data_IF_785824750094
#
_entry.id   IF_785824750094
#
_cell.length_a   1.000
_cell.length_b   1.000
_cell.length_c   1.000
_cell.angle_alpha   90.00
_cell.angle_beta   90.00
_cell.angle_gamma   90.00
#
_symmetry.space_group_name_H-M   'P 1'
#
loop_
_entity.id
_entity.type
_entity.pdbx_description
1 polymer ?
#
# COMPACT_ATOMS: atom_id res chain seq x y z
N UNK A 1 -24.77 5.86 12.56
CA UNK A 1 -24.66 5.16 11.22
C UNK A 1 -23.87 6.32 10.52
N UNK A 2 -22.35 6.12 10.06
CA UNK A 2 -21.19 6.47 9.64
C UNK A 2 -21.08 6.29 8.30
N UNK A 3 -21.95 6.75 7.08
CA UNK A 3 -21.77 6.65 5.93
C UNK A 3 -19.99 6.30 5.77
N UNK A 4 -19.39 5.15 5.22
CA UNK A 4 -18.16 4.58 5.30
C UNK A 4 -17.46 5.35 3.88
N UNK A 5 -16.80 6.46 3.96
CA UNK A 5 -16.31 6.96 2.86
C UNK A 5 -15.24 5.70 2.09
N UNK A 6 -15.47 5.78 0.94
CA UNK A 6 -14.84 5.00 -0.57
C UNK A 6 -13.50 4.41 -0.32
N UNK A 7 -12.46 4.96 0.77
CA UNK A 7 -11.43 4.43 0.74
C UNK A 7 -11.10 3.46 2.37
N UNK A 8 -12.04 3.67 3.11
CA UNK A 8 -11.71 2.95 4.52
C UNK A 8 -12.02 1.61 4.33
N UNK A 9 -12.56 0.87 3.92
CA UNK A 9 -13.08 -0.63 3.99
C UNK A 9 -11.69 -1.11 3.87
N UNK A 10 -11.38 -1.96 4.95
CA UNK A 10 -10.47 -3.09 5.17
C UNK A 10 -10.59 -4.11 3.66
N UNK A 11 -9.64 -5.27 3.84
CA UNK A 11 -9.48 -6.45 3.26
C UNK A 11 -10.09 -7.42 3.79
N UNK A 12 -11.16 -8.37 3.08
CA UNK A 12 -11.47 -9.32 3.50
C UNK A 12 -10.62 -10.14 4.48
N UNK A 13 -10.69 -10.59 6.05
CA UNK A 13 -9.60 -11.71 6.39
C UNK A 13 -9.36 -13.14 5.65
N UNK A 14 -10.65 -13.50 5.57
CA UNK A 14 -10.31 -14.89 4.43
C UNK A 14 -9.70 -14.47 3.58
N UNK A 15 -8.99 -13.60 2.79
CA UNK A 15 -8.20 -13.56 1.49
C UNK A 15 -6.84 -14.27 1.85
N UNK A 16 -6.27 -13.92 3.14
CA UNK A 16 -4.89 -14.02 3.68
C UNK A 16 -5.06 -14.85 4.88
N UNK A 17 -6.20 -15.61 4.28
CA UNK A 17 -5.95 -16.82 5.62
C UNK A 17 -6.26 -16.41 7.19
N UNK A 18 -7.16 -15.20 7.36
CA UNK A 18 -7.47 -14.77 8.76
C UNK A 18 -8.82 -14.90 9.13
N UNK A 19 -8.83 -14.87 9.83
CA UNK A 19 -10.08 -14.09 11.14
C UNK A 19 -10.53 -12.95 11.30
N UNK A 20 -11.57 -12.34 11.26
CA UNK A 20 -11.60 -11.01 11.32
C UNK A 20 -11.60 -10.48 13.00
N UNK A 21 -10.41 -9.50 13.14
CA UNK A 21 -10.06 -8.69 14.63
C UNK A 21 -11.59 -8.01 14.96
N UNK A 22 -10.92 -7.81 16.50
CA UNK A 22 -11.97 -6.51 16.49
C UNK A 22 -12.18 -5.33 16.21
N UNK A 23 -11.43 -5.29 15.39
CA UNK A 23 -10.91 -3.45 14.64
C UNK A 23 -11.54 -3.47 12.97
N UNK A 24 -11.36 -4.63 12.48
CA UNK A 24 -11.38 -5.11 11.29
C UNK A 24 -13.04 -5.11 10.42
N UNK A 25 -13.34 -4.39 9.83
CA UNK A 25 -14.77 -4.10 10.01
C UNK A 25 -14.59 -3.31 8.69
N UNK A 26 -15.62 -3.25 7.54
CA UNK A 26 -16.35 -3.08 6.89
C UNK A 26 -15.67 -2.77 5.44
N UNK A 27 -15.10 -4.20 5.22
CA UNK A 27 -14.82 -5.00 4.22
C UNK A 27 -15.69 -5.17 2.76
N UNK A 28 -15.43 -5.12 1.49
CA UNK A 28 -16.72 -5.32 0.80
C UNK A 28 -15.92 -6.26 -0.19
N UNK A 29 -16.51 -7.62 -0.54
CA UNK A 29 -16.41 -8.81 -1.22
C UNK A 29 -16.08 -8.66 -2.75
N UNK A 30 -17.48 -7.45 -2.87
CA UNK A 30 -17.27 -7.15 -4.34
C UNK A 30 -16.13 -6.68 -4.86
N UNK A 31 -15.50 -5.61 -3.86
CA UNK A 31 -14.26 -4.55 -4.44
C UNK A 31 -13.15 -5.48 -4.10
N UNK A 32 -13.09 -6.13 -3.16
CA UNK A 32 -11.90 -7.19 -3.26
C UNK A 32 -11.97 -8.13 -4.30
N UNK A 33 -13.01 -8.45 -4.92
CA UNK A 33 -12.63 -9.51 -5.90
C UNK A 33 -12.77 -8.77 -7.27
N UNK A 34 -12.75 -7.51 -7.67
CA UNK A 34 -12.57 -6.82 -8.64
C UNK A 34 -11.06 -6.33 -8.74
N UNK A 35 -10.72 -5.79 -7.53
CA UNK A 35 -9.19 -5.54 -7.40
C UNK A 35 -7.97 -6.38 -7.48
N UNK A 36 -8.50 -7.85 -7.27
CA UNK A 36 -7.74 -8.61 -7.38
C UNK A 36 -7.80 -9.24 -9.27
N UNK A 37 -8.75 -9.25 -9.79
CA UNK A 37 -9.21 -9.33 -10.92
C UNK A 37 -8.71 -8.77 -12.08
N UNK A 38 -8.43 -6.96 -12.00
CA UNK A 38 -7.44 -5.87 -11.99
C UNK A 38 -6.03 -6.07 -11.82
N UNK A 39 -5.46 -6.58 -10.49
CA UNK A 39 -4.11 -7.29 -10.53
C UNK A 39 -3.76 -8.26 -11.69
N UNK A 40 -4.51 -9.57 -11.88
CA UNK A 40 -4.69 -10.05 -13.03
C UNK A 40 -4.50 -9.65 -14.16
N UNK A 41 -5.43 -8.76 -15.02
CA UNK A 41 -5.20 -8.31 -16.04
C UNK A 41 -4.26 -7.57 -16.12
N UNK A 42 -4.06 -6.81 -15.38
CA UNK A 42 -2.64 -6.06 -15.07
C UNK A 42 -1.23 -6.41 -15.19
N UNK A 43 -1.53 -7.80 -14.70
CA UNK A 43 -0.23 -8.68 -15.13
C UNK A 43 0.12 -9.09 -16.16
N UNK A 44 -1.30 -10.25 -16.85
CA UNK A 44 -1.45 -10.10 -18.28
C UNK A 44 -1.06 -9.67 -19.50
N UNK A 45 -1.25 -8.25 -19.18
CA UNK A 45 -0.73 -7.18 -20.35
C UNK A 45 0.73 -6.29 -19.80
N UNK A 46 1.31 -6.76 -19.19
CA UNK A 46 2.59 -6.22 -18.67
C UNK A 46 1.97 -4.60 -18.02
N UNK A 47 0.93 -4.21 -17.67
CA UNK A 47 0.63 -2.91 -17.40
C UNK A 47 1.71 -2.33 -15.50
N UNK A 48 1.94 -1.35 -15.97
CA UNK A 48 2.38 -0.52 -14.88
C UNK A 48 1.52 -0.46 -13.73
N UNK A 49 2.05 -0.80 -12.40
CA UNK A 49 0.68 -0.73 -11.61
C UNK A 49 1.37 0.07 -10.21
N UNK A 50 0.91 0.94 -9.50
CA UNK A 50 0.84 1.92 -8.44
C UNK A 50 -0.18 1.80 -7.25
N UNK A 51 -0.17 0.75 -6.00
CA UNK A 51 -1.25 0.69 -5.18
C UNK A 51 -0.21 1.99 -4.34
N UNK A 52 -1.80 2.42 -3.57
CA UNK A 52 -2.01 3.04 -2.70
C UNK A 52 -2.63 2.95 -1.23
N UNK A 53 -1.52 3.02 0.09
CA UNK A 53 -2.42 2.71 1.06
C UNK A 53 -3.21 1.29 0.61
N UNK A 54 -4.50 1.44 0.93
CA UNK A 54 -5.00 -0.59 0.50
C UNK A 54 -4.99 -0.44 -0.96
N UNK A 55 -4.33 -0.33 -1.47
CA UNK A 55 -4.12 -0.50 -2.78
C UNK A 55 -2.32 -1.76 -2.55
N UNK A 56 -1.56 -1.32 -1.84
CA UNK A 56 -0.51 -1.55 -1.27
C UNK A 56 -0.76 -2.89 -0.04
N UNK A 57 -2.12 -3.01 0.01
CA UNK A 57 -2.09 -4.30 1.27
C UNK A 57 -2.95 -4.77 -0.05
N UNK A 58 -3.51 -4.81 -0.80
CA UNK A 58 -4.48 -5.45 -2.03
C UNK A 58 -3.91 -6.16 -2.64
N UNK A 59 -2.27 -5.85 -3.30
CA UNK A 59 -0.50 -5.74 -3.81
C UNK A 59 -0.55 -7.30 -2.59
N UNK A 60 0.07 -6.76 -1.81
CA UNK A 60 0.29 -7.23 -1.08
C UNK A 60 -0.37 -9.07 -0.28
N UNK A 61 -1.68 -9.03 -0.34
CA UNK A 61 -2.32 -10.22 -0.33
C UNK A 61 -2.61 -10.93 -2.20
N UNK A 62 -2.95 -10.13 -3.03
CA UNK A 62 -2.93 -10.52 -4.03
C UNK A 62 -1.40 -11.71 -4.20
N UNK A 63 -0.03 -10.90 -3.77
CA UNK A 63 0.65 -12.30 -3.83
C UNK A 63 0.94 -13.35 -2.82
N UNK A 64 0.13 -13.56 -1.99
CA UNK A 64 -0.05 -14.27 -1.16
C UNK A 64 0.14 -13.92 0.24
N UNK A 65 0.64 -12.94 0.42
CA UNK A 65 1.07 -12.05 2.03
C UNK A 65 -0.05 -11.96 2.80
N UNK A 66 -0.15 -11.14 4.17
CA UNK A 66 -0.93 -11.30 5.48
C UNK A 66 -0.99 -10.21 5.60
N UNK A 67 -1.69 -9.53 6.30
CA UNK A 67 -1.95 -8.51 6.79
C UNK A 67 -1.53 -7.70 8.38
N UNK A 68 -1.20 -7.55 8.97
CA UNK A 68 -1.50 -7.21 10.46
C UNK A 68 -2.71 -6.04 10.50
N UNK A 69 -3.60 -6.39 11.13
CA UNK A 69 -5.37 -6.26 11.16
C UNK A 69 -5.33 -4.90 12.09
N UNK A 70 -4.60 -4.79 12.49
CA UNK A 70 -4.62 -3.14 13.54
C UNK A 70 -2.95 -2.73 14.55
N UNK A 71 -2.50 -2.34 14.06
CA UNK A 71 -1.15 -1.27 14.00
C UNK A 71 -1.09 -1.32 15.30
N UNK A 72 -2.21 -0.59 16.07
CA UNK A 72 -2.33 0.28 17.09
C UNK A 72 -2.30 -1.05 18.33
N UNK A 73 -3.00 -2.29 18.13
CA UNK A 73 -2.80 -2.94 19.00
C UNK A 73 -0.46 -3.59 19.34
N UNK A 74 -0.63 -3.39 18.28
CA UNK A 74 1.15 -3.59 18.40
C UNK A 74 2.16 -2.70 18.92
N UNK A 75 1.81 -1.88 17.75
CA UNK A 75 2.40 -0.28 18.51
C UNK A 75 2.43 0.64 19.44
N UNK A 76 0.91 0.51 19.90
CA UNK A 76 0.74 1.17 21.19
C UNK A 76 0.16 2.82 20.87
N UNK A 77 0.10 3.40 20.06
CA UNK A 77 -0.37 4.14 19.66
C UNK A 77 -0.61 4.32 18.14
N UNK A 78 -1.64 5.38 17.73
CA UNK A 78 -2.30 5.77 16.80
C UNK A 78 -1.28 6.63 15.58
N UNK A 79 -0.08 6.85 15.34
CA UNK A 79 0.70 7.61 14.67
C UNK A 79 0.64 7.61 13.02
N UNK A 80 0.20 6.32 12.65
CA UNK A 80 -0.30 6.00 11.29
C UNK A 80 -1.73 6.19 11.30
N UNK A 81 -2.60 6.94 11.91
CA UNK A 81 -3.77 7.60 12.05
C UNK A 81 -4.53 8.16 12.88
N UNK A 82 -4.04 9.19 13.09
CA UNK A 82 -4.36 10.05 14.62
C UNK A 82 -6.05 10.24 14.51
N UNK A 83 -6.94 10.02 13.36
CA UNK A 83 -8.15 10.06 13.77
C UNK A 83 -9.07 11.17 13.21
N UNK A 84 -10.21 10.96 13.15
CA UNK A 84 -10.37 12.22 12.15
C UNK A 84 -10.59 11.76 10.31
N UNK A 85 -10.38 13.18 10.07
CA UNK A 85 -9.75 13.11 8.35
C UNK A 85 -8.30 13.44 8.63
N UNK A 86 -7.68 13.79 9.21
CA UNK A 86 -6.18 13.87 9.58
C UNK A 86 -5.17 12.68 9.38
N UNK A 87 -4.15 13.36 8.31
CA UNK A 87 -3.17 12.16 8.05
C UNK A 87 -2.52 12.56 9.27
N UNK A 88 -1.37 11.50 9.90
CA UNK A 88 -0.34 11.15 10.25
C UNK A 88 0.72 11.08 8.99
N UNK A 89 1.76 12.14 10.13
CA UNK A 89 3.17 12.35 9.59
C UNK A 89 4.43 10.98 10.03
N UNK A 90 4.27 10.00 9.30
CA UNK A 90 5.84 9.09 9.48
C UNK A 90 7.01 9.30 8.68
N UNK A 91 8.12 9.17 9.71
CA UNK A 91 9.54 9.19 9.19
C UNK A 91 9.94 7.61 8.18
N UNK A 92 10.45 7.87 7.21
CA UNK A 92 10.61 6.28 6.22
C UNK A 92 11.54 6.86 5.87
N UNK A 93 12.33 5.25 6.04
CA UNK A 93 13.84 5.02 5.42
C UNK A 93 13.90 3.99 3.91
N UNK A 94 14.17 4.51 3.06
CA UNK A 94 13.85 3.58 1.78
C UNK A 94 15.46 2.79 1.60
N UNK A 95 14.95 1.45 1.07
CA UNK A 95 15.98 0.72 0.76
C UNK A 95 17.34 1.33 0.10
N UNK A 96 18.31 1.01 -0.58
CA UNK A 96 19.00 1.52 -1.37
C UNK A 96 19.04 0.47 -2.43
N UNK A 97 19.27 1.07 -3.78
CA UNK A 97 19.18 0.38 -4.77
C UNK A 97 17.82 -0.18 -5.53
N UNK A 98 16.65 0.22 -4.58
CA UNK A 98 15.16 0.26 -4.84
C UNK A 98 14.68 1.05 -6.37
N UNK A 99 13.59 1.00 -6.95
CA UNK A 99 13.06 1.81 -7.95
C UNK A 99 12.33 2.77 -7.18
N UNK A 100 11.85 2.92 -5.93
CA UNK A 100 11.01 3.95 -4.95
C UNK A 100 12.69 4.76 -4.78
N UNK A 101 13.27 3.88 -4.63
CA UNK A 101 14.59 5.24 -3.78
C UNK A 101 15.12 6.16 -4.59
N UNK A 102 15.00 5.62 -6.24
CA UNK A 102 15.39 6.35 -7.65
C UNK A 102 14.53 7.46 -7.36
N UNK A 103 13.57 7.09 -7.71
CA UNK A 103 12.20 8.29 -7.84
C UNK A 103 12.12 9.10 -7.05
N UNK A 104 12.26 8.81 -5.97
CA UNK A 104 11.99 9.79 -4.57
C UNK A 104 13.26 10.33 -3.88
N UNK A 105 14.54 9.90 -4.13
CA UNK A 105 15.67 10.02 -3.42
C UNK A 105 15.32 9.59 -2.40
N UNK A 106 16.11 10.87 -1.22
CA UNK A 106 16.44 10.26 0.50
C UNK A 106 15.19 11.93 1.21
N UNK A 107 14.16 11.44 1.41
CA UNK A 107 13.13 12.50 2.34
C UNK A 107 12.63 11.83 3.72
N UNK A 108 12.14 13.01 4.08
CA UNK A 108 12.04 11.94 5.71
C UNK A 108 11.02 11.82 6.40
N UNK A 109 9.44 12.72 5.68
CA UNK A 109 8.42 12.15 6.36
C UNK A 109 7.31 11.96 5.24
N UNK A 110 6.50 11.11 5.33
CA UNK A 110 5.44 11.28 4.46
C UNK A 110 4.07 10.97 4.83
N UNK A 111 2.79 11.02 4.43
CA UNK A 111 1.88 11.73 5.04
C UNK A 111 1.06 9.88 5.14
N UNK A 112 0.11 9.44 6.42
CA UNK A 112 -0.40 8.19 6.51
C UNK A 112 -1.51 8.33 7.10
N UNK A 113 -2.37 7.87 6.66
CA UNK A 113 -3.50 7.53 7.08
C UNK A 113 -4.55 5.71 6.98
N UNK A 114 -4.03 4.86 7.99
CA UNK A 114 -4.25 3.52 7.95
C UNK A 114 -3.73 3.11 9.33
N UNK A 115 -4.69 2.02 9.94
CA UNK A 115 -4.38 1.40 11.03
C UNK A 115 -4.01 -0.03 10.75
N UNK A 116 -4.05 -0.86 9.19
CA UNK A 116 -3.61 -2.13 8.60
C UNK A 116 -1.97 -1.71 8.60
N UNK A 117 -1.37 -2.52 7.93
CA UNK A 117 0.02 -3.00 8.04
C UNK A 117 -0.20 -4.55 6.76
N UNK A 118 1.06 -4.16 6.10
CA UNK A 118 1.46 -6.14 5.92
C UNK A 118 2.40 -6.50 6.56
N UNK A 119 2.19 -7.43 6.51
CA UNK A 119 3.15 -7.98 7.66
C UNK A 119 3.85 -9.01 7.03
N UNK A 120 3.45 -9.92 6.24
CA UNK A 120 4.19 -10.72 5.06
C UNK A 120 3.95 -10.49 3.92
N UNK A 121 4.62 -10.53 2.29
CA UNK A 121 4.68 -9.50 0.93
C UNK A 121 5.70 -11.20 0.19
N UNK A 122 5.61 -12.12 0.37
CA UNK A 122 6.41 -12.62 -0.76
C UNK A 122 6.29 -12.64 -2.07
N UNK A 123 7.43 -12.56 -2.89
CA UNK A 123 7.64 -12.66 -4.19
C UNK A 123 8.11 -10.78 -3.99
N UNK A 124 7.51 -10.02 -3.17
CA UNK A 124 8.10 -8.36 -3.00
C UNK A 124 9.34 -8.42 -2.17
N UNK A 125 9.87 -7.05 -3.16
CA UNK A 125 10.75 -6.27 -2.24
C UNK A 125 10.01 -5.40 -1.51
N UNK A 126 10.85 -5.44 -0.09
CA UNK A 126 9.96 -4.25 0.57
C UNK A 126 11.07 -2.97 0.49
N UNK A 127 10.48 -1.79 -0.25
CA UNK A 127 11.64 -0.96 -0.17
C UNK A 127 11.59 0.37 0.65
N UNK A 128 10.76 0.60 1.74
CA UNK A 128 10.64 1.68 2.42
C UNK A 128 9.88 0.87 3.63
N UNK A 129 10.59 1.40 5.14
CA UNK A 129 10.18 1.35 6.39
C UNK A 129 10.19 2.16 6.91
N UNK A 130 8.75 2.44 7.67
CA UNK A 130 9.36 3.09 9.16
C UNK A 130 10.47 2.57 10.76
N UNK A 131 10.46 3.26 11.39
CA UNK A 131 11.52 3.44 12.74
C UNK A 131 10.86 1.95 13.91
N UNK A 132 9.82 1.89 13.29
CA UNK A 132 8.96 1.20 14.59
C UNK A 132 9.27 -0.17 13.12
N UNK A 133 9.01 -0.40 12.21
CA UNK A 133 9.49 -1.95 11.60
C UNK A 133 8.43 -1.98 10.48
N UNK A 134 7.36 -1.33 10.34
CA UNK A 134 6.01 -1.07 9.44
C UNK A 134 6.25 -0.71 8.19
N UNK A 135 6.43 -1.43 7.27
CA UNK A 135 6.45 -1.86 5.79
C UNK A 135 5.70 -0.45 4.75
N UNK A 136 6.13 0.38 4.34
CA UNK A 136 5.70 1.96 4.10
C UNK A 136 5.84 1.28 2.35
N UNK A 137 6.66 0.57 1.86
CA UNK A 137 6.57 0.34 0.35
C UNK A 137 7.33 -1.30 0.36
N UNK A 138 6.63 -1.25 -1.03
CA UNK A 138 6.74 -2.64 -1.45
C UNK A 138 6.74 -2.53 -3.33
N UNK A 139 7.81 -3.38 -3.56
CA UNK A 139 7.83 -3.44 -5.32
C UNK A 139 8.34 -4.84 -5.92
N UNK A 140 8.00 -5.17 -7.02
CA UNK A 140 7.97 -5.92 -7.47
C UNK A 140 9.27 -6.01 -8.58
N UNK A 141 10.49 -6.42 -8.31
CA UNK A 141 11.84 -5.95 -9.12
C UNK A 141 11.73 -6.76 -10.38
N UNK A 142 11.15 -7.73 -10.76
CA UNK A 142 10.60 -8.41 -12.12
C UNK A 142 10.33 -7.95 -13.14
N UNK A 143 9.33 -6.60 -12.62
CA UNK A 143 8.30 -5.57 -13.46
C UNK A 143 8.99 -4.28 -13.76
N UNK A 144 8.60 -3.77 -14.71
CA UNK A 144 9.05 -2.63 -15.50
C UNK A 144 8.66 -1.55 -14.58
N UNK A 145 7.22 -1.61 -13.77
CA UNK A 145 6.56 -0.76 -12.74
C UNK A 145 5.65 -1.27 -11.76
N UNK A 146 6.07 -2.02 -10.79
CA UNK A 146 5.20 -2.96 -9.91
C UNK A 146 5.54 -2.38 -8.31
N UNK A 147 4.92 -0.94 -8.01
CA UNK A 147 5.10 -0.30 -6.73
C UNK A 147 4.08 0.09 -6.16
N UNK A 148 3.97 -0.22 -4.93
CA UNK A 148 3.61 0.09 -3.73
C UNK A 148 3.90 1.03 -2.50
N UNK A 149 2.66 1.81 -2.23
CA UNK A 149 2.87 2.78 -1.02
C UNK A 149 1.84 2.62 0.04
N UNK A 150 2.24 2.97 1.58
CA UNK A 150 1.34 2.63 2.20
C UNK A 150 0.47 4.02 3.02
N UNK A 151 1.31 4.98 2.27
CA UNK A 151 1.55 6.38 2.76
C UNK A 151 0.40 6.90 1.61
N UNK A 152 -0.30 8.35 1.75
CA UNK A 152 -1.16 8.76 0.47
C UNK A 152 -0.22 10.00 -0.22
N UNK A 153 0.33 9.88 -1.34
CA UNK A 153 1.62 10.64 -2.00
C UNK A 153 0.69 11.45 -2.22
N UNK A 154 -1.08 11.37 -3.09
CA UNK A 154 -1.94 12.14 -3.55
C UNK A 154 -1.90 13.85 -2.58
N UNK A 155 -1.76 13.42 -1.20
CA UNK A 155 -1.78 14.65 -0.23
C UNK A 155 -1.09 15.62 -0.40
N UNK A 156 0.48 15.19 -1.08
CA UNK A 156 1.52 16.21 -1.08
C UNK A 156 2.17 16.61 -2.23
N UNK A 157 2.30 17.56 -2.26
CA UNK A 157 2.97 18.59 -3.88
C UNK A 157 3.94 17.53 -4.50
N UNK A 158 4.21 16.56 -4.06
CA UNK A 158 5.13 15.52 -4.61
C UNK A 158 4.17 14.47 -5.64
N UNK A 159 4.97 14.48 -6.61
CA UNK A 159 4.03 13.93 -7.94
C UNK A 159 4.97 13.13 -8.39
N UNK A 160 6.71 12.72 -7.82
CA UNK A 160 7.57 12.04 -7.95
C UNK A 160 6.58 10.62 -8.88
N UNK A 161 6.29 9.66 -7.61
CA UNK A 161 5.59 8.02 -7.91
C UNK A 161 4.23 8.62 -9.40
N UNK A 162 3.62 9.20 -9.45
CA UNK A 162 2.51 9.78 -10.70
C UNK A 162 3.05 10.15 -11.81
N UNK A 163 4.40 10.36 -11.79
CA UNK A 163 5.24 11.23 -12.88
C UNK A 163 5.95 9.38 -13.27
N UNK A 164 6.70 8.82 -12.69
CA UNK A 164 6.98 7.29 -13.37
C UNK A 164 6.44 6.66 -13.25
N UNK A 165 5.12 6.41 -12.78
CA UNK A 165 3.78 5.55 -13.73
C UNK A 165 3.63 6.11 -14.64
N UNK A 166 3.44 7.20 -15.07
CA UNK A 166 3.07 7.86 -16.78
C UNK A 166 4.11 7.53 -17.63
N UNK A 167 5.53 7.32 -17.02
CA UNK A 167 6.77 7.15 -17.63
C UNK A 167 6.65 5.78 -17.94
N UNK A 168 6.72 5.01 -17.36
CA UNK A 168 6.40 3.47 -17.70
C UNK A 168 4.81 3.25 -18.40
N UNK A 169 4.29 4.21 -18.57
CA UNK A 169 3.01 3.59 -19.02
C UNK A 169 3.13 3.83 -20.79
N UNK A 170 3.84 4.99 -20.62
CA UNK A 170 4.48 5.27 -22.52
C UNK A 170 5.66 4.22 -22.58
N UNK A 171 6.33 3.64 -22.21
CA UNK A 171 7.60 2.21 -22.50
C UNK A 171 5.97 1.23 -23.13
N UNK A 172 5.50 1.21 -22.16
CA UNK A 172 4.29 -0.14 -21.91
C UNK A 172 3.57 -0.15 -24.00
N UNK A 173 3.83 1.43 -24.42
CA UNK A 173 2.74 1.01 -26.05
C UNK A 173 1.17 1.59 -25.37
N UNK A 174 1.17 2.21 -24.72
CA UNK A 174 -0.37 2.56 -23.89
C UNK A 174 -0.33 3.62 -24.63
#
# INVERSE_FOLDING_TARGET
MQYGRVGRADIDPRRYGGVAGTHTAGWREDRDEWESALLDAAAATMLPVLGICRGMQVMAVHAGGRLDQHLPDNLGDERHSPGGDDYGGVDISRSEGTELSRILGRGPSVRCHHHQSVATHPGLTASAHTEDGTTEALEDPDWLFWLAVQWHPETQADVGLFKALVEAARLTGL
#
